data_IF_708306377487
#
_entry.id   IF_708306377487
#
_cell.length_a   1.000
_cell.length_b   1.000
_cell.length_c   1.000
_cell.angle_alpha   90.00
_cell.angle_beta   90.00
_cell.angle_gamma   90.00
#
_symmetry.space_group_name_H-M   'P 1'
#
loop_
_entity.id
_entity.type
_entity.pdbx_description
1 polymer ?
#
# COMPACT_ATOMS: atom_id res chain seq x y z
N UNK A 1 -9.53 -41.24 6.52
CA UNK A 1 -8.46 -40.23 6.70
C UNK A 1 -7.56 -40.15 5.71
N UNK A 2 -7.10 -39.39 4.52
CA UNK A 2 -5.96 -39.03 3.21
C UNK A 2 -5.15 -38.99 4.18
N UNK A 3 -3.60 -39.35 4.18
CA UNK A 3 -2.87 -38.73 4.81
C UNK A 3 -2.33 -37.11 3.94
N UNK A 4 -2.28 -36.33 4.37
CA UNK A 4 -1.90 -35.05 3.77
C UNK A 4 -0.12 -35.35 4.11
N UNK A 5 0.48 -35.42 2.26
CA UNK A 5 2.00 -35.94 2.24
C UNK A 5 1.81 -33.95 2.11
N UNK A 6 2.61 -33.58 2.48
CA UNK A 6 3.47 -32.56 2.32
C UNK A 6 4.21 -32.36 0.88
N UNK A 7 3.88 -30.96 0.07
CA UNK A 7 4.57 -30.93 -1.03
C UNK A 7 6.15 -30.99 -1.12
N UNK A 8 6.29 -31.61 -2.22
CA UNK A 8 8.01 -32.01 -1.81
C UNK A 8 9.11 -30.53 -2.16
N UNK A 9 10.18 -30.00 -1.63
CA UNK A 9 10.62 -28.77 -1.69
C UNK A 9 10.87 -28.79 -3.15
N UNK A 10 10.86 -29.25 -3.67
CA UNK A 10 11.61 -29.11 -5.40
C UNK A 10 10.37 -28.23 -5.88
N UNK A 11 8.97 -29.01 -5.34
CA UNK A 11 7.45 -28.99 -6.33
C UNK A 11 7.77 -26.89 -5.71
N UNK A 12 7.92 -26.99 -4.19
CA UNK A 12 7.61 -25.54 -3.48
C UNK A 12 8.60 -23.89 -4.75
N UNK A 13 9.67 -25.14 -4.68
CA UNK A 13 10.30 -24.17 -5.37
C UNK A 13 10.07 -24.15 -6.88
N UNK A 14 9.91 -25.04 -7.54
CA UNK A 14 9.20 -24.55 -9.07
C UNK A 14 7.82 -23.69 -9.21
N UNK A 15 7.51 -23.65 -7.87
CA UNK A 15 6.10 -22.63 -7.59
C UNK A 15 6.52 -21.62 -7.63
N UNK A 16 6.98 -21.01 -6.68
CA UNK A 16 7.97 -19.80 -6.19
C UNK A 16 8.53 -19.53 -7.92
N UNK A 17 9.32 -19.86 -8.26
CA UNK A 17 9.99 -19.28 -9.53
C UNK A 17 8.71 -18.87 -10.57
N UNK A 18 7.78 -19.76 -10.59
CA UNK A 18 6.92 -19.32 -11.62
C UNK A 18 6.00 -17.91 -11.27
N UNK A 19 5.71 -18.05 -9.90
CA UNK A 19 5.12 -16.73 -8.96
C UNK A 19 6.01 -15.59 -9.51
N UNK A 20 7.28 -15.88 -9.82
CA UNK A 20 8.22 -14.61 -9.57
C UNK A 20 8.14 -14.19 -10.63
N UNK A 21 7.91 -15.37 -12.10
CA UNK A 21 8.02 -14.79 -13.30
C UNK A 21 6.74 -13.96 -13.57
N UNK A 22 5.71 -14.60 -12.94
CA UNK A 22 4.37 -14.18 -13.53
C UNK A 22 4.32 -12.67 -13.08
N UNK A 23 4.77 -12.25 -11.53
CA UNK A 23 5.17 -11.26 -11.24
C UNK A 23 6.00 -10.12 -12.04
N UNK A 24 7.01 -10.47 -12.40
CA UNK A 24 8.07 -9.89 -13.42
C UNK A 24 7.40 -9.59 -14.96
N UNK A 25 6.62 -10.23 -15.25
CA UNK A 25 5.35 -10.02 -16.20
C UNK A 25 4.71 -9.16 -16.30
N UNK A 26 3.80 -9.15 -14.91
CA UNK A 26 2.80 -8.42 -14.24
C UNK A 26 3.22 -7.00 -14.71
N UNK A 27 4.31 -6.36 -14.01
CA UNK A 27 5.02 -5.06 -13.30
C UNK A 27 5.68 -4.85 -14.51
N UNK A 28 6.44 -5.72 -15.62
CA UNK A 28 6.36 -4.96 -17.12
C UNK A 28 5.59 -4.72 -18.10
N UNK A 29 4.43 -5.39 -17.84
CA UNK A 29 3.30 -4.53 -18.57
C UNK A 29 2.40 -3.25 -18.23
N UNK A 30 2.66 -3.05 -16.74
CA UNK A 30 2.34 -2.13 -16.22
C UNK A 30 3.22 -1.28 -16.73
N UNK A 31 4.72 -0.93 -16.87
CA UNK A 31 5.57 -0.20 -16.90
C UNK A 31 5.21 -0.01 -18.64
N UNK A 32 4.92 -0.96 -19.10
CA UNK A 32 4.35 -0.47 -20.61
C UNK A 32 3.53 0.45 -21.24
N UNK A 33 2.46 0.43 -20.07
CA UNK A 33 1.30 1.64 -19.65
C UNK A 33 1.55 3.01 -19.53
N UNK A 34 3.10 3.13 -19.00
CA UNK A 34 3.41 4.52 -18.22
C UNK A 34 3.22 5.30 -19.05
N UNK A 35 3.74 5.03 -20.07
CA UNK A 35 3.49 5.94 -22.03
C UNK A 35 2.64 6.25 -22.48
N UNK A 36 1.26 5.08 -22.49
CA UNK A 36 0.40 4.80 -23.49
C UNK A 36 -0.48 5.99 -22.78
N UNK A 37 -1.35 6.49 -23.68
CA UNK A 37 -2.15 7.61 -23.61
C UNK A 37 -3.70 6.87 -24.86
N UNK A 38 -4.60 6.81 -23.48
CA UNK A 38 -6.06 6.94 -24.30
C UNK A 38 -6.62 7.87 -24.82
N UNK A 39 -7.18 8.27 -25.76
CA UNK A 39 -7.53 9.98 -25.91
C UNK A 39 -9.54 9.88 -25.87
N UNK A 40 -9.58 8.39 -25.19
CA UNK A 40 -11.24 8.34 -25.61
C UNK A 40 -11.36 9.20 -23.73
N UNK A 41 -12.82 9.39 -23.66
CA UNK A 41 -13.35 10.19 -22.24
C UNK A 41 -14.25 9.49 -21.69
N UNK A 42 -14.00 9.57 -20.40
CA UNK A 42 -15.63 9.17 -19.73
C UNK A 42 -16.15 9.79 -18.46
N UNK A 43 -17.01 9.57 -18.19
CA UNK A 43 -17.62 10.78 -17.09
C UNK A 43 -17.27 10.13 -15.64
N UNK A 44 -16.91 10.68 -15.07
CA UNK A 44 -16.81 10.00 -13.43
C UNK A 44 -17.93 9.81 -13.22
N UNK A 45 -18.02 8.71 -11.70
CA UNK A 45 -19.42 8.35 -11.44
C UNK A 45 -19.80 9.21 -10.62
N UNK A 46 -18.65 9.55 -9.41
CA UNK A 46 -18.70 10.06 -8.22
C UNK A 46 -19.12 11.89 -8.49
N UNK A 47 -17.75 12.00 -9.37
CA UNK A 47 -18.24 13.60 -9.33
C UNK A 47 -19.31 14.08 -10.78
N UNK A 48 -19.24 13.49 -11.63
CA UNK A 48 -19.89 14.05 -13.05
C UNK A 48 -18.82 14.62 -14.18
N UNK A 49 -17.68 14.88 -13.50
CA UNK A 49 -16.69 15.56 -14.62
C UNK A 49 -16.17 14.08 -15.64
N UNK A 50 -16.06 15.37 -16.67
CA UNK A 50 -14.81 14.59 -17.99
C UNK A 50 -13.63 14.25 -17.60
N UNK A 51 -13.48 13.14 -18.14
CA UNK A 51 -12.23 12.95 -17.62
C UNK A 51 -11.32 11.90 -18.71
N UNK A 52 -10.19 11.77 -19.24
CA UNK A 52 -9.46 10.86 -20.38
C UNK A 52 -9.44 9.38 -19.12
N UNK A 53 -9.83 8.87 -20.11
CA UNK A 53 -9.45 6.84 -19.79
C UNK A 53 -8.33 6.66 -19.62
N UNK A 54 -7.07 7.35 -20.35
CA UNK A 54 -5.59 6.97 -19.65
C UNK A 54 -4.36 8.19 -20.12
N UNK A 55 -4.08 8.93 -19.08
CA UNK A 55 -2.99 9.86 -19.88
C UNK A 55 -1.92 9.60 -19.43
N UNK A 56 -0.87 10.02 -20.14
CA UNK A 56 0.56 9.78 -20.27
C UNK A 56 1.09 10.17 -18.56
N UNK A 57 2.20 9.60 -18.61
CA UNK A 57 3.00 9.39 -17.46
C UNK A 57 2.45 8.82 -15.69
N UNK A 58 1.33 8.10 -16.03
CA UNK A 58 0.63 7.75 -15.57
C UNK A 58 0.18 6.64 -15.21
N UNK A 59 0.23 5.38 -13.85
CA UNK A 59 -0.39 4.32 -14.11
C UNK A 59 -1.83 4.02 -14.15
N UNK A 60 -2.38 2.93 -14.81
CA UNK A 60 -3.78 2.72 -14.97
C UNK A 60 -3.90 2.02 -13.75
N UNK A 61 -5.05 2.46 -13.26
CA UNK A 61 -5.99 1.63 -11.89
C UNK A 61 -6.02 0.28 -11.84
N UNK A 62 -6.65 -0.09 -13.25
CA UNK A 62 -6.59 -1.85 -13.43
C UNK A 62 -5.88 -2.09 -15.09
N UNK A 63 -6.04 -3.33 -15.54
CA UNK A 63 -5.61 -3.96 -16.45
C UNK A 63 -7.03 -3.86 -17.67
N UNK A 64 -8.33 -3.55 -16.63
CA UNK A 64 -9.46 -3.72 -17.65
C UNK A 64 -10.05 -4.50 -17.50
N UNK A 65 -11.32 -4.92 -17.89
CA UNK A 65 -12.77 -5.74 -17.49
C UNK A 65 -12.75 -7.18 -17.71
N UNK A 66 -13.08 -8.19 -17.19
CA UNK A 66 -13.01 -9.39 -18.27
C UNK A 66 -14.35 -9.55 -19.22
N UNK A 67 -15.37 -8.79 -19.08
CA UNK A 67 -16.05 -8.50 -20.17
C UNK A 67 -15.90 -7.55 -21.06
N UNK A 68 -14.68 -6.98 -21.49
CA UNK A 68 -13.63 -6.11 -22.77
C UNK A 68 -12.38 -6.97 -22.96
N UNK A 69 -12.08 -6.45 -23.63
CA UNK A 69 -10.34 -6.79 -23.57
C UNK A 69 -9.53 -6.33 -23.19
N UNK A 70 -8.76 -6.76 -21.97
CA UNK A 70 -7.81 -7.32 -20.73
C UNK A 70 -6.95 -6.58 -21.20
N UNK A 71 -5.61 -5.73 -20.89
CA UNK A 71 -4.41 -5.50 -21.53
C UNK A 71 -5.02 -3.91 -22.65
N UNK A 72 -5.76 -4.35 -23.37
CA UNK A 72 -6.26 -3.37 -24.47
C UNK A 72 -7.19 -2.21 -23.73
N UNK A 73 -7.77 -2.29 -23.16
CA UNK A 73 -8.71 -1.44 -22.77
C UNK A 73 -8.36 -1.29 -21.20
N UNK A 74 -7.74 -0.40 -20.76
CA UNK A 74 -7.34 -0.53 -18.89
C UNK A 74 -8.26 0.83 -18.47
N UNK A 75 -8.29 1.04 -17.26
CA UNK A 75 -8.49 1.55 -16.82
C UNK A 75 -10.33 1.46 -16.41
N UNK A 76 -10.68 0.40 -16.66
CA UNK A 76 -12.17 -0.24 -16.34
C UNK A 76 -12.99 0.83 -15.40
N UNK A 77 -11.96 1.12 -14.13
CA UNK A 77 -12.53 1.90 -13.07
C UNK A 77 -13.08 3.56 -13.52
N UNK A 78 -14.21 3.07 -13.19
CA UNK A 78 -14.86 5.05 -13.53
C UNK A 78 -15.34 5.60 -12.72
N UNK A 79 -14.99 5.01 -11.35
CA UNK A 79 -15.81 6.16 -10.28
C UNK A 79 -14.96 7.58 -9.79
N UNK A 80 -13.81 7.22 -9.63
CA UNK A 80 -12.97 8.66 -10.01
C UNK A 80 -12.19 8.43 -10.80
N UNK A 81 -11.71 10.03 -11.35
CA UNK A 81 -10.59 10.06 -12.16
C UNK A 81 -9.24 9.69 -11.28
N UNK A 82 -8.48 8.44 -11.29
CA UNK A 82 -7.70 7.73 -11.13
C UNK A 82 -6.42 8.05 -11.59
N UNK A 83 -6.23 9.09 -12.62
CA UNK A 83 -4.95 9.85 -13.09
C UNK A 83 -4.57 10.84 -12.21
N UNK A 84 -5.03 11.58 -10.92
CA UNK A 84 -5.06 12.53 -10.08
C UNK A 84 -4.96 11.75 -8.44
N UNK A 85 -4.65 9.99 -8.70
CA UNK A 85 -4.29 9.81 -7.58
C UNK A 85 -2.93 9.50 -7.03
N UNK A 86 -2.80 9.94 -5.61
CA UNK A 86 -1.23 10.15 -5.11
C UNK A 86 -0.91 8.89 -4.94
N UNK A 87 -1.39 7.03 -4.67
CA UNK A 87 -0.57 6.71 -4.49
C UNK A 87 -0.80 5.05 -5.28
N UNK A 88 -1.03 5.26 -6.72
CA UNK A 88 -1.21 4.74 -7.73
C UNK A 88 0.64 4.42 -8.20
N UNK A 89 1.28 5.36 -8.82
CA UNK A 89 2.35 5.99 -9.24
C UNK A 89 3.43 5.46 -8.32
N UNK A 90 3.17 6.01 -6.95
CA UNK A 90 4.08 5.53 -6.00
C UNK A 90 3.93 4.13 -5.65
N UNK A 91 2.87 3.42 -5.40
CA UNK A 91 3.33 2.08 -5.33
C UNK A 91 3.68 1.59 -6.26
N UNK A 92 3.58 1.79 -7.87
CA UNK A 92 4.37 1.68 -8.65
C UNK A 92 6.04 1.45 -8.77
N UNK A 93 6.45 2.45 -8.25
CA UNK A 93 7.74 2.82 -8.12
C UNK A 93 8.47 1.84 -6.98
N UNK A 94 7.63 1.84 -5.95
CA UNK A 94 7.82 0.60 -4.95
C UNK A 94 7.97 -0.72 -5.15
N UNK A 95 7.23 -1.13 -6.34
CA UNK A 95 6.56 -2.21 -6.48
C UNK A 95 8.09 -2.61 -7.86
N UNK A 96 8.18 -1.64 -8.61
CA UNK A 96 9.22 -1.87 -9.45
C UNK A 96 10.51 -2.35 -8.71
N UNK A 97 11.11 -1.61 -7.78
CA UNK A 97 12.28 -1.69 -6.75
C UNK A 97 12.32 -2.45 -5.78
N UNK A 98 11.04 -3.21 -5.15
CA UNK A 98 10.67 -4.68 -4.77
C UNK A 98 10.74 -5.62 -5.94
N UNK A 99 10.55 -5.78 -6.55
CA UNK A 99 10.64 -7.01 -7.46
C UNK A 99 11.91 -6.65 -7.94
N UNK A 100 12.50 -6.14 -8.51
CA UNK A 100 13.80 -5.96 -8.57
C UNK A 100 14.94 -6.78 -7.68
N UNK A 101 14.89 -5.63 -6.59
CA UNK A 101 15.59 -6.10 -5.48
C UNK A 101 15.26 -7.46 -4.86
N UNK A 102 14.46 -8.62 -4.88
CA UNK A 102 13.89 -9.41 -4.47
C UNK A 102 14.36 -10.26 -5.28
N UNK A 103 13.76 -10.52 -7.01
CA UNK A 103 13.40 -10.94 -7.78
C UNK A 103 14.59 -11.28 -8.63
N UNK A 104 14.42 -10.14 -9.87
CA UNK A 104 15.31 -9.55 -10.85
C UNK A 104 17.24 -9.80 -10.49
N UNK A 105 17.54 -8.63 -9.50
CA UNK A 105 18.85 -8.88 -8.95
C UNK A 105 19.71 -9.94 -9.23
N UNK A 106 19.41 -11.21 -9.26
CA UNK A 106 20.30 -12.68 -9.15
C UNK A 106 20.15 -12.96 -10.30
N UNK A 107 19.58 -12.29 -11.59
CA UNK A 107 19.25 -12.90 -12.93
C UNK A 107 20.37 -12.17 -13.82
N UNK A 108 20.29 -12.81 -14.88
CA UNK A 108 20.94 -12.47 -15.92
C UNK A 108 20.65 -11.09 -16.60
N UNK A 109 19.65 -11.12 -16.45
CA UNK A 109 18.46 -9.50 -17.19
C UNK A 109 18.97 -8.23 -15.95
N UNK A 110 19.58 -8.51 -14.97
CA UNK A 110 18.92 -7.88 -13.53
C UNK A 110 19.27 -5.87 -14.06
N UNK A 111 20.27 -5.69 -14.83
CA UNK A 111 20.96 -4.81 -15.19
C UNK A 111 19.70 -3.67 -16.30
N UNK A 112 19.37 -4.60 -16.77
CA UNK A 112 18.34 -4.23 -18.10
C UNK A 112 17.02 -4.31 -17.53
N UNK A 113 16.78 -4.74 -16.43
CA UNK A 113 15.42 -4.65 -15.85
C UNK A 113 15.32 -3.61 -15.13
N UNK A 114 16.80 -3.26 -14.37
CA UNK A 114 16.54 -1.78 -13.64
C UNK A 114 16.65 -0.76 -14.35
N UNK A 115 17.42 -0.41 -15.19
CA UNK A 115 17.30 0.75 -16.76
C UNK A 115 16.19 0.79 -16.69
N UNK A 116 15.47 -0.35 -17.56
CA UNK A 116 13.55 -0.29 -17.88
C UNK A 116 12.58 0.28 -16.80
N UNK A 117 12.53 0.18 -15.20
CA UNK A 117 12.36 0.08 -14.56
C UNK A 117 12.58 1.64 -13.91
N UNK A 118 13.78 2.49 -13.87
CA UNK A 118 14.60 3.52 -13.60
C UNK A 118 13.88 4.53 -14.53
N UNK A 119 14.19 4.44 -15.73
CA UNK A 119 13.16 5.27 -16.52
C UNK A 119 12.30 5.75 -16.90
N UNK A 120 11.06 4.42 -16.32
CA UNK A 120 9.61 5.12 -16.01
C UNK A 120 9.90 5.86 -14.71
N UNK A 121 10.36 5.34 -13.61
CA UNK A 121 10.13 5.53 -12.23
C UNK A 121 10.44 7.10 -12.44
N UNK A 122 11.22 7.64 -12.96
CA UNK A 122 12.07 9.12 -13.20
C UNK A 122 10.58 9.59 -13.25
N UNK A 123 10.35 9.71 -14.35
CA UNK A 123 9.25 10.48 -14.96
C UNK A 123 7.72 10.89 -14.02
N UNK A 124 7.74 9.71 -13.15
CA UNK A 124 6.98 9.31 -11.90
C UNK A 124 7.43 10.49 -10.93
N UNK A 125 8.62 9.99 -10.64
CA UNK A 125 9.06 10.90 -9.67
C UNK A 125 9.30 13.04 -9.42
N UNK A 126 9.58 12.61 -10.71
CA UNK A 126 9.71 14.17 -10.99
C UNK A 126 8.37 15.11 -11.02
N UNK A 127 7.46 13.98 -11.60
CA UNK A 127 5.86 14.85 -11.79
C UNK A 127 5.42 14.75 -10.23
N UNK A 128 5.89 14.24 -9.43
CA UNK A 128 4.76 14.32 -7.96
C UNK A 128 5.96 15.45 -7.31
N UNK A 129 7.43 15.54 -7.28
CA UNK A 129 7.70 16.31 -6.97
C UNK A 129 7.53 17.95 -7.39
N UNK A 130 6.99 18.21 -8.97
CA UNK A 130 6.49 19.06 -9.61
C UNK A 130 5.14 19.66 -8.88
N UNK A 131 4.48 18.52 -9.04
CA UNK A 131 2.77 19.23 -9.32
C UNK A 131 1.83 18.57 -7.81
N UNK A 132 2.48 17.63 -7.26
CA UNK A 132 2.33 17.36 -5.75
C UNK A 132 2.73 18.07 -4.40
N UNK A 133 3.95 18.33 -4.27
CA UNK A 133 4.94 18.96 -3.26
C UNK A 133 4.51 20.50 -3.87
N UNK A 134 3.55 21.30 -3.22
CA UNK A 134 2.81 22.87 -3.44
C UNK A 134 3.61 23.40 -2.78
N UNK A 135 3.95 23.20 -1.58
CA UNK A 135 4.73 23.63 -0.49
C UNK A 135 6.07 24.04 -0.24
N UNK A 136 6.82 22.87 -1.00
CA UNK A 136 8.14 22.62 -1.31
C UNK A 136 9.14 22.00 -0.04
N UNK A 137 8.35 21.33 0.46
CA UNK A 137 8.62 20.85 1.24
C UNK A 137 9.40 19.78 1.57
N UNK A 138 9.40 19.38 0.21
CA UNK A 138 9.91 17.51 -0.17
C UNK A 138 8.55 16.72 -0.02
N UNK A 139 7.41 16.99 0.81
CA UNK A 139 6.10 15.88 1.08
C UNK A 139 5.13 16.36 -0.24
N UNK A 140 4.57 15.63 -0.40
CA UNK A 140 3.41 15.62 -1.33
C UNK A 140 1.66 16.21 -0.81
N UNK A 141 1.15 16.64 -1.10
CA UNK A 141 -0.14 16.66 -0.40
C UNK A 141 -1.09 16.32 -1.56
N UNK A 142 -2.67 15.47 -0.24
CA UNK A 142 -3.64 14.69 -0.49
C UNK A 142 -4.65 16.26 -1.04
N UNK A 143 -5.24 16.07 -2.26
CA UNK A 143 -6.19 17.20 -2.86
C UNK A 143 -7.32 17.82 -1.60
N UNK A 144 -7.84 17.26 -1.07
CA UNK A 144 -9.04 17.09 -0.31
C UNK A 144 -10.21 16.16 -1.08
N UNK A 145 -10.01 15.39 -1.74
CA UNK A 145 -11.02 14.51 -2.38
C UNK A 145 -9.83 12.80 -2.11
N UNK A 146 -11.06 11.97 -2.17
CA UNK A 146 -10.69 10.76 -2.21
C UNK A 146 -9.74 9.74 -3.51
N UNK A 147 -8.20 10.38 -3.38
CA UNK A 147 -7.26 10.78 -4.60
C UNK A 147 -6.42 9.20 -4.21
N UNK A 148 -7.05 8.32 -3.58
CA UNK A 148 -6.19 7.41 -3.42
C UNK A 148 -7.22 5.95 -3.03
N UNK A 149 -6.43 4.72 -2.75
CA UNK A 149 -7.43 3.24 -2.82
C UNK A 149 -8.51 3.71 -2.13
N UNK A 150 -8.18 4.35 -0.42
CA UNK A 150 -9.87 4.40 -0.08
C UNK A 150 -10.42 5.39 -0.72
N UNK A 151 -10.89 5.13 -1.68
CA UNK A 151 -11.47 5.84 -3.17
C UNK A 151 -13.18 6.71 -2.28
N UNK A 152 -13.56 6.63 -0.89
CA UNK A 152 -14.50 7.17 -0.75
C UNK A 152 -14.35 7.85 1.16
N UNK A 153 -13.10 7.71 1.32
CA UNK A 153 -12.58 7.96 2.36
C UNK A 153 -11.30 9.36 2.60
N UNK A 154 -11.91 10.89 2.16
CA UNK A 154 -10.82 11.97 1.88
C UNK A 154 -9.55 12.35 2.57
N UNK A 155 -8.69 12.36 1.95
CA UNK A 155 -7.56 13.16 2.81
C UNK A 155 -6.99 14.78 2.36
N UNK A 156 -6.66 15.51 3.18
CA UNK A 156 -6.16 16.67 2.51
C UNK A 156 -5.19 16.96 3.34
N UNK A 157 -4.41 17.75 2.76
CA UNK A 157 -2.71 17.99 2.37
C UNK A 157 -1.39 16.88 2.84
N UNK A 158 -1.10 16.64 3.45
CA UNK A 158 0.43 15.48 3.88
C UNK A 158 -0.54 14.35 5.05
N UNK A 159 -1.19 13.33 4.49
CA UNK A 159 -1.33 12.22 4.68
C UNK A 159 -0.51 10.91 5.43
N UNK A 160 -0.83 10.60 6.35
CA UNK A 160 0.10 9.29 7.19
C UNK A 160 0.57 8.53 5.98
N UNK A 161 -0.81 8.30 4.96
CA UNK A 161 -1.00 6.89 4.19
C UNK A 161 -0.06 7.30 2.58
N UNK A 162 -0.17 8.63 1.99
CA UNK A 162 0.63 8.73 1.08
C UNK A 162 1.73 9.53 1.05
N UNK A 163 2.32 10.06 2.42
CA UNK A 163 3.26 10.35 2.42
C UNK A 163 4.54 9.21 3.06
N UNK A 164 3.60 8.57 3.38
CA UNK A 164 4.74 7.45 4.23
C UNK A 164 4.92 6.70 2.66
N UNK A 165 3.96 6.47 1.83
CA UNK A 165 4.20 6.00 0.62
C UNK A 165 5.20 6.72 -0.33
N UNK A 166 5.09 8.14 -0.43
CA UNK A 166 5.85 9.18 -1.04
C UNK A 166 7.33 8.72 -0.85
N UNK A 167 7.57 8.37 0.86
CA UNK A 167 8.83 8.60 1.36
C UNK A 167 9.33 7.17 0.32
N UNK A 168 8.41 5.88 0.73
CA UNK A 168 8.65 4.31 0.30
C UNK A 168 9.03 4.67 -1.11
N UNK A 169 8.57 5.24 -2.06
CA UNK A 169 8.55 5.56 -3.80
C UNK A 169 9.90 6.51 -3.95
N UNK A 170 10.27 7.78 -3.03
CA UNK A 170 11.38 8.82 -3.38
C UNK A 170 13.02 7.88 -2.86
N UNK A 171 12.73 6.69 -1.82
CA UNK A 171 13.58 6.01 -1.49
C UNK A 171 13.72 4.64 -2.49
N UNK A 172 12.94 4.06 -2.86
CA UNK A 172 12.89 3.16 -3.71
C UNK A 172 13.49 3.32 -5.07
N UNK A 173 13.55 4.85 -5.26
CA UNK A 173 14.18 5.75 -6.61
C UNK A 173 15.62 5.66 -6.56
N UNK A 174 15.61 6.10 -5.42
CA UNK A 174 17.13 6.79 -5.05
C UNK A 174 17.87 5.49 -5.20
N UNK A 175 17.71 4.11 -4.32
CA UNK A 175 18.44 2.99 -4.40
C UNK A 175 18.60 2.81 -5.84
N UNK A 176 17.45 2.74 -6.48
CA UNK A 176 17.40 1.94 -8.30
C UNK A 176 18.47 3.14 -8.86
N UNK A 177 18.18 4.42 -8.60
CA UNK A 177 19.79 5.47 -9.39
C UNK A 177 21.02 4.86 -8.89
N UNK A 178 21.45 4.48 -7.29
CA UNK A 178 22.80 3.80 -6.70
C UNK A 178 22.86 2.72 -7.63
N UNK A 179 22.42 1.70 -7.61
CA UNK A 179 22.30 0.71 -8.34
C UNK A 179 22.78 0.90 -9.66
N UNK A 180 21.89 1.53 -10.42
CA UNK A 180 22.18 1.52 -11.89
C UNK A 180 23.47 2.94 -12.05
N UNK A 181 24.33 3.37 -11.06
CA UNK A 181 24.96 3.91 -11.16
C UNK A 181 24.99 5.54 -11.54
N UNK A 182 23.32 5.83 -11.53
CA UNK A 182 23.14 7.31 -11.78
C UNK A 182 22.88 8.69 -10.95
N UNK A 183 22.87 9.44 -11.11
CA UNK A 183 23.02 10.51 -9.95
C UNK A 183 21.53 10.63 -8.82
N UNK A 184 21.61 11.10 -7.36
CA UNK A 184 20.76 10.88 -6.66
C UNK A 184 21.10 11.90 -5.33
N UNK A 185 21.49 12.77 -5.73
CA UNK A 185 22.09 13.51 -4.56
C UNK A 185 21.09 15.05 -4.41
N UNK A 186 20.15 15.34 -5.42
CA UNK A 186 19.13 15.96 -4.89
C UNK A 186 17.87 15.09 -4.40
N UNK A 187 17.74 13.87 -5.12
CA UNK A 187 16.61 13.44 -4.60
C UNK A 187 16.74 12.95 -3.01
N UNK A 188 18.26 12.34 -2.77
CA UNK A 188 18.49 12.60 -1.44
C UNK A 188 18.18 13.66 -0.26
N UNK A 189 18.65 14.87 -0.94
CA UNK A 189 17.70 15.96 0.03
C UNK A 189 16.54 16.19 0.25
N UNK A 190 15.66 16.14 -1.24
CA UNK A 190 14.53 15.88 -1.19
C UNK A 190 13.99 14.99 -0.19
N UNK A 191 14.43 13.61 0.07
CA UNK A 191 13.86 12.74 0.42
C UNK A 191 13.90 13.08 2.32
N UNK A 192 15.06 13.83 2.80
CA UNK A 192 15.76 14.34 4.15
C UNK A 192 14.52 15.50 4.29
N UNK A 193 14.00 16.08 3.51
CA UNK A 193 12.75 16.98 3.71
C UNK A 193 11.63 16.74 3.60
N UNK A 194 11.42 15.75 3.28
CA UNK A 194 10.20 14.69 2.79
C UNK A 194 10.32 14.08 4.63
N UNK A 195 11.28 13.19 5.16
CA UNK A 195 10.95 13.31 6.52
C UNK A 195 10.73 13.99 7.36
N UNK A 196 11.54 14.99 7.23
CA UNK A 196 11.12 16.25 8.15
C UNK A 196 10.25 16.80 8.41
N UNK A 197 9.49 17.12 7.32
CA UNK A 197 8.17 17.28 6.76
C UNK A 197 7.10 16.40 7.17
N UNK A 198 6.58 15.05 7.13
CA UNK A 198 6.49 13.93 7.52
C UNK A 198 6.05 13.88 9.03
N UNK A 199 7.44 13.90 10.05
CA UNK A 199 7.31 13.94 11.29
C UNK A 199 6.68 15.31 11.92
N UNK A 200 6.92 16.66 11.40
CA UNK A 200 6.58 17.81 12.17
C UNK A 200 5.46 18.14 11.34
N UNK A 201 4.60 17.36 10.30
CA UNK A 201 3.02 17.95 10.59
C UNK A 201 2.42 16.92 10.81
N UNK A 202 2.56 15.43 11.18
CA UNK A 202 2.02 14.28 11.40
C UNK A 202 2.11 13.86 12.67
N UNK A 203 3.31 13.80 12.81
CA UNK A 203 3.77 13.14 14.77
C UNK A 203 2.76 14.10 15.77
N UNK A 204 1.65 13.23 16.55
CA UNK A 204 1.41 14.26 17.59
C UNK A 204 2.41 13.59 18.81
N UNK A 205 2.97 12.93 19.13
CA UNK A 205 3.63 12.64 20.54
C UNK A 205 3.59 10.78 20.73
N UNK A 206 2.66 10.54 19.90
CA UNK A 206 1.81 9.43 20.19
C UNK A 206 2.15 8.24 19.56
N UNK A 207 1.29 8.64 17.92
CA UNK A 207 1.17 8.42 16.46
C UNK A 207 1.12 9.44 15.30
N UNK A 208 0.80 8.74 13.98
CA UNK A 208 0.87 9.77 12.98
C UNK A 208 -0.62 9.93 12.67
N UNK A 209 -1.40 11.29 12.56
CA UNK A 209 -2.64 11.69 12.50
C UNK A 209 -2.81 11.34 10.51
N UNK A 210 -3.96 10.81 10.74
CA UNK A 210 -4.67 10.42 9.40
C UNK A 210 -4.53 11.65 8.47
N UNK A 211 -4.11 13.26 8.19
CA UNK A 211 -4.15 13.87 7.64
C UNK A 211 -3.79 15.47 8.32
N UNK A 212 -3.43 16.57 7.65
CA UNK A 212 -3.17 17.98 8.12
C UNK A 212 -4.46 18.31 9.02
N UNK A 213 -5.46 18.05 8.69
CA UNK A 213 -7.06 18.55 9.35
C UNK A 213 -7.12 18.07 10.30
N UNK A 214 -7.76 19.58 11.12
CA UNK A 214 -7.67 19.52 13.15
C UNK A 214 -8.68 18.66 13.23
N UNK A 215 -9.94 18.64 12.50
CA UNK A 215 -10.76 17.57 12.87
C UNK A 215 -10.59 16.42 12.61
N UNK A 216 -9.55 15.61 12.25
CA UNK A 216 -9.24 14.42 11.63
C UNK A 216 -7.99 14.46 12.48
N UNK A 217 -7.32 14.92 12.94
CA UNK A 217 -6.57 14.57 14.14
C UNK A 217 -6.29 13.62 14.76
N UNK A 218 -7.64 13.43 15.19
CA UNK A 218 -7.93 12.25 16.24
C UNK A 218 -8.00 10.52 15.99
N UNK A 219 -8.14 10.65 14.14
CA UNK A 219 -8.39 9.35 13.23
C UNK A 219 -6.71 8.53 13.62
N UNK A 220 -7.08 7.39 14.28
CA UNK A 220 -6.18 6.59 14.15
C UNK A 220 -6.02 5.60 12.86
N UNK A 221 -5.06 6.14 11.71
CA UNK A 221 -5.56 5.03 10.59
C UNK A 221 -4.96 4.15 10.91
N UNK A 222 -5.05 2.46 10.74
CA UNK A 222 -4.78 1.15 10.79
C UNK A 222 -3.62 1.17 9.90
N UNK A 223 -3.37 2.07 8.39
CA UNK A 223 -2.43 1.53 7.29
C UNK A 223 -1.66 3.08 7.25
N UNK A 224 -1.58 3.51 8.42
CA UNK A 224 -0.82 5.21 8.52
C UNK A 224 0.85 4.66 8.31
N UNK A 225 1.30 3.26 8.19
CA UNK A 225 2.37 3.21 8.01
C UNK A 225 3.34 2.68 6.97
N UNK A 226 2.22 2.35 5.96
CA UNK A 226 2.72 1.48 4.69
C UNK A 226 4.07 1.45 3.74
N UNK A 227 3.83 2.40 3.63
CA UNK A 227 4.96 2.93 3.05
C UNK A 227 6.72 2.66 3.74
N UNK A 228 6.37 2.84 5.01
CA UNK A 228 7.70 2.07 5.83
C UNK A 228 7.54 0.74 6.01
N UNK A 229 6.52 -0.09 6.32
CA UNK A 229 5.93 -1.45 6.18
C UNK A 229 6.73 -2.01 4.81
N UNK A 230 6.51 -1.20 3.77
CA UNK A 230 7.16 -1.79 2.14
C UNK A 230 8.64 -1.70 2.32
N UNK A 231 9.04 -0.31 2.93
CA UNK A 231 10.80 -0.07 2.99
C UNK A 231 11.31 -1.37 3.78
N UNK A 232 11.00 -1.75 5.15
CA UNK A 232 11.47 -2.60 6.09
C UNK A 232 10.94 -4.11 5.34
N UNK A 233 10.27 -4.30 4.63
CA UNK A 233 9.61 -5.64 3.85
C UNK A 233 11.24 -5.91 2.62
N UNK A 234 11.87 -4.78 2.18
CA UNK A 234 12.24 -4.61 1.18
C UNK A 234 14.36 -4.39 1.95
N UNK A 235 14.01 -4.42 3.32
CA UNK A 235 15.27 -4.54 4.47
C UNK A 235 16.12 -2.79 4.13
N UNK A 236 15.11 -2.07 3.63
CA UNK A 236 15.22 -0.42 3.54
C UNK A 236 15.81 -0.20 5.01
N UNK A 237 16.65 1.28 4.96
CA UNK A 237 16.36 2.23 6.30
C UNK A 237 15.44 3.14 6.36
N UNK A 238 14.70 2.72 7.10
CA UNK A 238 13.59 3.95 7.68
C UNK A 238 14.41 5.17 8.52
N UNK A 239 14.03 6.47 8.25
CA UNK A 239 14.49 7.56 8.97
C UNK A 239 13.72 7.89 10.22
N UNK A 240 12.85 7.34 10.64
CA UNK A 240 11.88 7.36 11.73
C UNK A 240 12.48 6.77 12.92
N UNK A 241 12.15 7.43 14.11
CA UNK A 241 12.50 6.80 15.72
C UNK A 241 11.85 5.54 15.70
N UNK A 242 12.53 4.18 15.89
CA UNK A 242 11.78 3.02 16.22
C UNK A 242 10.74 3.50 17.31
N UNK A 243 10.95 3.87 18.31
CA UNK A 243 9.69 4.30 19.55
C UNK A 243 8.72 4.93 18.87
N UNK A 244 8.89 5.85 17.62
CA UNK A 244 7.58 6.54 17.35
C UNK A 244 7.00 5.23 16.29
N UNK A 245 8.07 4.63 15.54
CA UNK A 245 7.39 3.45 14.65
C UNK A 245 5.79 2.61 16.18
N UNK A 246 6.53 1.79 16.96
CA UNK A 246 6.79 1.06 17.95
C UNK A 246 5.43 1.84 18.85
N UNK A 247 5.19 3.08 18.97
CA UNK A 247 4.19 3.60 19.66
C UNK A 247 2.99 3.76 19.03
N UNK A 248 3.28 4.21 17.47
CA UNK A 248 2.20 3.99 16.34
C UNK A 248 1.48 3.18 16.48
N UNK A 249 2.41 1.55 15.90
CA UNK A 249 1.71 0.17 16.30
C UNK A 249 1.06 -0.10 17.61
N UNK A 250 1.46 0.22 18.46
CA UNK A 250 0.51 -0.09 19.64
C UNK A 250 -0.89 1.17 20.12
N UNK A 251 -0.80 1.86 19.26
CA UNK A 251 -1.92 3.04 19.66
C UNK A 251 -2.68 2.56 18.72
N UNK A 252 -2.63 1.70 16.96
CA UNK A 252 -3.09 1.19 16.27
C UNK A 252 -3.79 -0.49 16.61
N UNK A 253 -3.24 -1.36 17.41
CA UNK A 253 -3.21 -2.11 18.18
C UNK A 253 -4.62 -2.00 19.44
N UNK A 254 -4.39 -0.74 20.16
CA UNK A 254 -5.14 -0.61 21.34
C UNK A 254 -6.49 -0.34 20.47
N UNK A 255 -6.22 0.63 19.76
CA UNK A 255 -7.82 1.77 18.78
C UNK A 255 -8.28 0.79 18.15
N UNK A 256 -7.71 0.09 16.76
CA UNK A 256 -8.14 -0.21 16.07
C UNK A 256 -8.49 -1.74 16.32
N UNK A 257 -7.52 -2.27 16.82
CA UNK A 257 -7.97 -3.87 17.25
C UNK A 257 -8.44 -4.12 18.76
N UNK A 258 -8.13 -3.69 19.61
CA UNK A 258 -8.45 -4.29 20.85
C UNK A 258 -9.68 -3.77 21.41
N UNK A 259 -9.69 -1.98 21.24
CA UNK A 259 -11.18 -1.59 21.16
C UNK A 259 -12.40 -1.68 20.13
N UNK A 260 -12.12 -2.00 19.01
CA UNK A 260 -12.57 -2.79 17.84
C UNK A 260 -13.22 -3.78 18.56
N UNK A 261 -14.67 -4.75 18.59
CA UNK A 261 -14.80 -5.68 18.81
C UNK A 261 -14.32 -7.12 19.23
N UNK A 262 -12.94 -6.08 20.66
CA UNK A 262 -12.77 -6.87 21.39
C UNK A 262 -11.69 -7.34 20.94
N UNK A 263 -10.83 -7.06 19.96
CA UNK A 263 -10.11 -7.97 18.99
C UNK A 263 -10.13 -8.63 17.94
N UNK A 264 -11.99 -9.18 18.27
CA UNK A 264 -12.18 -10.51 17.60
C UNK A 264 -12.47 -10.06 16.06
N UNK A 265 -12.33 -9.21 15.28
CA UNK A 265 -12.50 -9.10 14.14
C UNK A 265 -11.27 -8.65 12.88
N UNK A 266 -10.03 -7.91 13.79
CA UNK A 266 -8.80 -7.46 12.71
C UNK A 266 -8.62 -5.73 13.35
N UNK A 267 -7.80 -4.89 12.62
CA UNK A 267 -8.00 -4.09 12.39
C UNK A 267 -9.24 -2.76 11.57
N UNK A 268 -10.15 -2.60 12.26
CA UNK A 268 -10.88 -1.23 11.59
C UNK A 268 -10.04 -0.49 10.68
N UNK A 269 -10.38 0.19 9.77
CA UNK A 269 -9.96 1.42 9.03
C UNK A 269 -9.37 2.62 10.22
N UNK A 270 -10.28 2.85 10.05
CA UNK A 270 -10.06 4.25 11.12
C UNK A 270 -11.05 4.30 12.48
N UNK A 271 -10.29 4.85 13.55
CA UNK A 271 -10.96 4.51 14.87
C UNK A 271 -10.56 6.03 15.72
N UNK A 272 -11.36 6.96 16.25
CA UNK A 272 -11.18 7.52 16.67
C UNK A 272 -10.57 7.57 18.63
N UNK A 273 -9.93 8.82 18.91
CA UNK A 273 -9.21 8.21 20.14
C UNK A 273 -10.28 8.45 21.11
N UNK A 274 -11.52 9.40 20.75
CA UNK A 274 -12.70 9.23 21.91
C UNK A 274 -13.18 8.02 21.62
N UNK A 275 -12.80 7.08 21.59
CA UNK A 275 -13.02 5.41 21.67
C UNK A 275 -14.37 5.25 20.98
N UNK A 276 -14.60 5.66 19.80
CA UNK A 276 -15.60 5.20 19.28
C UNK A 276 -14.55 4.90 17.59
N UNK A 277 -15.26 3.73 16.72
CA UNK A 277 -15.24 3.46 15.28
C UNK A 277 -15.17 5.21 14.52
N UNK A 278 -14.36 5.27 13.54
CA UNK A 278 -14.67 6.77 13.00
C UNK A 278 -15.71 6.60 11.51
N UNK A 279 -16.79 7.45 11.53
CA UNK A 279 -17.94 7.29 10.77
C UNK A 279 -18.12 7.99 9.90
N UNK A 280 -16.69 8.67 8.85
CA UNK A 280 -16.72 10.02 8.40
C UNK A 280 -16.78 9.30 6.62
N UNK A 281 -16.81 7.90 6.63
CA UNK A 281 -16.81 7.32 5.45
C UNK A 281 -17.31 5.75 5.90
N UNK A 282 -17.70 5.34 5.09
CA UNK A 282 -18.08 3.85 5.16
C UNK A 282 -16.78 2.79 4.84
N UNK A 283 -15.68 3.25 4.38
CA UNK A 283 -14.41 2.62 4.50
C UNK A 283 -13.62 2.87 5.96
N UNK A 284 -13.89 3.93 6.38
CA UNK A 284 -13.14 4.07 7.96
C UNK A 284 -13.95 2.90 9.05
N UNK A 285 -15.08 2.75 8.57
CA UNK A 285 -16.07 1.61 9.24
C UNK A 285 -15.53 0.35 9.00
N UNK A 286 -14.86 -0.08 8.14
CA UNK A 286 -14.38 -1.23 7.72
C UNK A 286 -13.24 -1.94 8.49
N UNK A 287 -13.38 -3.20 8.49
CA UNK A 287 -11.64 -3.84 8.82
C UNK A 287 -11.63 -4.52 7.00
N UNK A 288 -10.64 -3.62 6.30
CA UNK A 288 -9.52 -4.14 4.91
C UNK A 288 -8.81 -5.66 5.22
N UNK A 289 -9.31 -6.89 5.08
CA UNK A 289 -8.51 -7.73 5.19
C UNK A 289 -6.99 -7.90 5.09
N UNK A 290 -7.06 -7.69 3.94
CA UNK A 290 -5.49 -7.14 3.20
C UNK A 290 -4.41 -6.13 4.15
N UNK A 291 -5.36 -5.14 5.01
CA UNK A 291 -4.78 -4.08 5.64
C UNK A 291 -4.24 -5.13 6.35
N UNK A 292 -5.09 -5.27 7.38
CA UNK A 292 -5.07 -6.36 8.97
C UNK A 292 -3.90 -7.31 8.59
N UNK A 293 -3.82 -7.89 7.52
CA UNK A 293 -2.68 -9.10 7.12
C UNK A 293 -1.11 -8.26 7.26
N UNK A 294 -1.20 -7.21 6.45
CA UNK A 294 0.06 -5.89 5.73
C UNK A 294 0.37 -5.57 7.62
N UNK A 295 -0.34 -5.08 8.25
CA UNK A 295 -0.14 -4.62 9.68
C UNK A 295 0.38 -5.56 10.48
N UNK A 296 -0.36 -6.71 10.33
CA UNK A 296 0.24 -7.95 11.60
C UNK A 296 1.51 -8.58 10.54
N UNK A 297 2.41 -8.35 9.81
CA UNK A 297 3.60 -8.48 9.32
C UNK A 297 4.34 -7.44 9.64
N UNK A 298 4.12 -6.20 9.65
CA UNK A 298 5.05 -5.22 10.21
C UNK A 298 4.96 -5.14 11.80
N UNK A 299 3.85 -5.49 12.52
CA UNK A 299 3.89 -5.80 14.13
C UNK A 299 5.25 -6.90 14.22
N UNK A 300 5.08 -7.74 13.10
CA UNK A 300 6.28 -9.08 13.47
C UNK A 300 7.47 -8.44 13.39
N UNK A 301 7.46 -7.68 12.14
CA UNK A 301 8.76 -6.88 12.40
C UNK A 301 9.29 -6.05 13.07
N UNK A 302 8.43 -5.80 13.80
CA UNK A 302 8.68 -4.92 15.00
C UNK A 302 8.76 -5.49 16.00
N UNK A 303 8.67 -6.67 16.32
CA UNK A 303 9.47 -7.72 17.71
C UNK A 303 8.14 -7.73 18.06
N UNK A 304 6.33 -7.66 17.22
CA UNK A 304 5.32 -7.54 18.76
C UNK A 304 4.41 -8.47 18.07
N UNK A 305 5.00 -9.89 18.80
CA UNK A 305 4.48 -10.59 18.27
C UNK A 305 2.84 -10.84 18.55
N UNK A 306 2.73 -10.74 19.71
CA UNK A 306 1.59 -11.03 20.66
C UNK A 306 0.33 -10.03 19.67
N UNK A 307 0.75 -8.82 19.72
CA UNK A 307 -0.54 -7.73 19.02
C UNK A 307 -0.42 -8.41 17.83
N UNK A 308 0.74 -8.76 16.68
CA UNK A 308 0.18 -9.10 15.43
C UNK A 308 -0.54 -10.60 15.25
N UNK A 309 -0.25 -11.47 15.90
CA UNK A 309 -1.43 -12.28 15.76
C UNK A 309 -2.32 -12.59 16.94
N UNK A 310 -2.58 -11.53 17.67
CA UNK A 310 -4.52 -11.36 18.01
C UNK A 310 -5.34 -10.34 16.82
N UNK A 311 -4.50 -9.70 16.39
CA UNK A 311 -5.04 -9.11 14.91
C UNK A 311 -5.30 -9.55 14.09
N UNK A 312 -4.24 -10.47 13.49
CA UNK A 312 -4.91 -11.56 12.56
C UNK A 312 -5.44 -12.63 12.54
N UNK A 313 -5.63 -13.17 13.85
CA UNK A 313 -6.22 -14.17 14.33
C UNK A 313 -7.78 -13.84 14.44
N UNK A 314 -8.00 -12.69 15.08
CA UNK A 314 -9.50 -12.05 15.01
C UNK A 314 -10.02 -11.86 13.46
N UNK A 315 -8.83 -11.76 12.71
CA UNK A 315 -9.32 -11.82 10.76
C UNK A 315 -9.96 -13.06 10.74
N UNK A 316 -9.45 -13.98 11.25
CA UNK A 316 -9.32 -15.51 10.49
C UNK A 316 -10.42 -15.73 10.97
N UNK A 317 -10.32 -15.77 12.33
CA UNK A 317 -11.70 -16.21 13.50
C UNK A 317 -13.17 -15.79 12.82
N UNK A 318 -12.94 -14.22 12.11
CA UNK A 318 -14.37 -13.89 11.66
C UNK A 318 -14.19 -14.70 10.04
N UNK A 319 -13.43 -14.66 9.22
CA UNK A 319 -14.08 -15.45 7.97
C UNK A 319 -13.97 -16.74 7.83
N UNK A 320 -13.40 -17.68 8.97
CA UNK A 320 -13.44 -18.85 8.93
C UNK A 320 -14.41 -19.69 9.91
N UNK A 321 -14.95 -19.15 10.99
CA UNK A 321 -15.42 -19.33 12.12
C UNK A 321 -16.68 -18.85 12.43
N UNK A 322 -17.04 -17.33 12.24
CA UNK A 322 -18.12 -16.09 12.94
C UNK A 322 -18.78 -16.40 11.16
N UNK A 323 -18.09 -16.01 10.18
CA UNK A 323 -18.80 -15.50 9.13
C UNK A 323 -18.67 -16.42 8.03
N UNK A 324 -19.30 -16.90 7.18
CA UNK A 324 -18.88 -18.70 6.66
C UNK A 324 -18.11 -17.82 5.26
N UNK A 325 -17.62 -17.16 5.29
CA UNK A 325 -16.86 -16.80 4.16
C UNK A 325 -15.32 -17.34 3.31
N UNK A 326 -15.17 -18.62 4.17
CA UNK A 326 -13.96 -19.20 3.59
C UNK A 326 -14.24 -19.43 1.77
N UNK A 327 -12.88 -19.37 1.56
CA UNK A 327 -12.38 -19.07 0.16
C UNK A 327 -13.60 -18.38 -0.66
N UNK A 328 -13.64 -16.88 -0.02
CA UNK A 328 -14.24 -15.79 -0.82
C UNK A 328 -14.28 -14.89 0.04
N UNK A 329 -12.91 -14.91 0.83
CA UNK A 329 -12.26 -13.45 1.81
C UNK A 329 -12.78 -12.75 0.87
N UNK A 330 -13.64 -11.70 1.38
CA UNK A 330 -14.04 -10.23 1.18
C UNK A 330 -12.49 -8.92 1.12
N UNK A 331 -12.33 -7.89 0.78
CA UNK A 331 -12.01 -6.73 0.89
C UNK A 331 -12.52 -6.34 2.21
N UNK A 332 -13.57 -6.19 2.66
CA UNK A 332 -13.76 -5.70 4.02
C UNK A 332 -15.01 -6.14 4.57
N UNK A 333 -14.55 -6.25 5.75
CA UNK A 333 -16.02 -6.71 6.72
C UNK A 333 -16.09 -5.62 7.97
N UNK A 334 -17.47 -5.90 8.54
CA UNK A 334 -17.71 -5.05 10.12
C UNK A 334 -18.03 -5.94 10.73
N UNK A 335 -17.89 -5.19 12.02
CA UNK A 335 -17.79 -6.62 13.20
C UNK A 335 -19.62 -7.31 13.37
N UNK A 336 -20.63 -6.55 12.61
CA UNK A 336 -21.61 -7.24 12.66
C UNK A 336 -21.63 -8.58 11.90
N UNK A 337 -20.82 -8.63 10.30
CA UNK A 337 -20.92 -9.22 9.33
C UNK A 337 -21.57 -9.08 8.44
N UNK A 338 -21.58 -7.80 8.05
CA UNK A 338 -21.51 -7.44 6.87
C UNK A 338 -20.04 -6.77 6.54
N UNK A 339 -20.24 -7.44 4.61
CA UNK A 339 -19.32 -7.59 3.83
C UNK A 339 -19.10 -7.22 2.61
N UNK A 340 -17.39 -6.32 2.06
CA UNK A 340 -17.42 -6.04 0.39
C UNK A 340 -17.01 -6.58 -0.31
N UNK A 341 -17.03 -7.13 -1.54
CA UNK A 341 -16.65 -7.63 -2.59
C UNK A 341 -15.88 -8.70 -1.96
N UNK A 342 -16.77 -10.28 -2.03
CA UNK A 342 -15.99 -11.33 -2.31
C UNK A 342 -14.76 -11.71 -3.01
N UNK A 343 -14.33 -12.37 -2.60
CA UNK A 343 -13.33 -13.63 -3.09
C UNK A 343 -11.89 -12.16 -4.03
N UNK A 344 -11.70 -11.72 -2.89
CA UNK A 344 -10.56 -10.10 -3.16
C UNK A 344 -8.92 -10.45 -3.16
N UNK A 345 -8.31 -10.30 -3.84
CA UNK A 345 -7.00 -9.87 -4.19
C UNK A 345 -6.14 -9.86 -3.14
N UNK A 346 -6.50 -8.63 -2.19
CA UNK A 346 -5.51 -8.10 -1.48
C UNK A 346 -5.68 -8.47 0.17
N UNK A 347 -6.26 -9.80 0.65
CA UNK A 347 -6.20 -10.77 1.59
C UNK A 347 -5.31 -11.51 1.18
N UNK A 348 -4.41 -11.75 -0.07
CA UNK A 348 -3.26 -12.15 0.02
C UNK A 348 -1.99 -12.03 0.40
N UNK A 349 -1.76 -10.40 0.53
CA UNK A 349 -1.13 -10.06 1.83
C UNK A 349 -0.99 -11.10 3.20
N UNK A 350 -1.52 -11.97 3.51
CA UNK A 350 -0.72 -12.79 4.41
C UNK A 350 0.42 -12.90 4.49
N UNK A 351 0.53 -13.47 2.85
CA UNK A 351 1.72 -14.17 2.62
C UNK A 351 3.19 -12.91 3.36
N UNK A 352 2.77 -11.64 3.61
CA UNK A 352 3.21 -10.73 4.30
C UNK A 352 4.14 -11.51 5.48
N UNK A 353 3.10 -11.95 6.23
CA UNK A 353 3.48 -12.48 7.90
C UNK A 353 4.72 -13.91 7.44
N UNK A 354 4.17 -14.57 6.54
CA UNK A 354 5.51 -15.50 6.35
C UNK A 354 7.30 -15.04 5.95
N UNK A 355 6.70 -14.06 4.72
CA UNK A 355 8.45 -12.98 4.71
C UNK A 355 8.96 -12.62 5.94
N UNK A 356 7.86 -12.06 6.74
CA UNK A 356 8.49 -11.20 7.88
C UNK A 356 8.83 -12.65 9.38
N UNK A 357 8.22 -13.68 9.48
CA UNK A 357 8.65 -14.66 9.85
C UNK A 357 10.24 -15.34 8.99
N UNK A 358 10.26 -15.24 8.26
CA UNK A 358 11.52 -16.02 7.72
C UNK A 358 12.59 -14.94 7.60
N UNK A 359 12.73 -13.70 7.64
CA UNK A 359 13.97 -12.88 7.87
C UNK A 359 14.39 -12.88 9.37
N UNK A 360 13.22 -13.25 10.32
CA UNK A 360 14.14 -13.15 11.68
C UNK A 360 14.88 -14.63 11.58
N UNK A 361 14.98 -15.60 10.89
CA UNK A 361 15.53 -16.94 11.12
C UNK A 361 17.02 -16.80 10.32
N UNK A 362 17.09 -16.00 9.16
CA UNK A 362 18.23 -15.67 8.63
C UNK A 362 19.04 -14.47 9.49
#
# INVERSE_FOLDING_TARGET
>A
MVPYKPCSPKTISTIFETIASIVQIVDALQTDQVDRVDKSTATSLADGDAMLIKGGDRIPHDMGHPMADPWIHTNAYILHDTSCWKDLNLKFVISCYRDWKMIASKTAHSERILEFFLAKCSKIVQDALNTWDKDKDGMIENDGFADQTYDVWKMTGTSAYCGSLWIGALTSYIEMCKQAGAPSEEHQEKLNEAYAAYIKKLWNGKFFKFDELSENSRIVMADQLCGFWALKTMDEQVKIEDDMIKSALDTIFKYNVQMHDNGKCGAVNGFLTSESVDGSSIQSEEVWAGITYALSAMMIEKGMDEQAFKTSEGLFNTIWTRYPLQYQTPEAITSDGMYRALGYMRPLSIWAIQHALDKRTK
#
